data_IF_368760678227
#
_entry.id   IF_368760678227
#
_cell.length_a   1.000
_cell.length_b   1.000
_cell.length_c   1.000
_cell.angle_alpha   90.00
_cell.angle_beta   90.00
_cell.angle_gamma   90.00
#
_symmetry.space_group_name_H-M   'P 1'
#
loop_
_entity.id
_entity.type
_entity.pdbx_description
1 polymer ?
#
# COMPACT_ATOMS: atom_id res chain seq x y z
N UNK A 1 -1.69 -3.22 -16.31
CA UNK A 1 -2.58 -2.45 -15.50
C UNK A 1 -1.63 -1.51 -14.47
N UNK A 2 -2.59 -0.36 -14.13
CA UNK A 2 -1.39 0.38 -13.34
C UNK A 2 -2.13 0.15 -11.85
N UNK A 3 -0.73 0.16 -10.71
CA UNK A 3 -1.49 0.02 -10.00
C UNK A 3 -0.85 1.04 -9.36
N UNK A 4 -1.11 1.69 -7.86
CA UNK A 4 -0.97 2.84 -6.52
C UNK A 4 -0.56 1.87 -5.67
N UNK A 5 0.28 1.62 -4.91
CA UNK A 5 0.86 1.30 -3.53
C UNK A 5 0.38 2.56 -2.33
N UNK A 6 -0.46 2.74 -1.28
CA UNK A 6 -0.39 3.74 -0.59
C UNK A 6 -0.11 3.33 0.99
N UNK A 7 0.87 4.17 1.57
CA UNK A 7 0.66 3.45 3.04
C UNK A 7 0.26 4.26 4.29
N UNK A 8 -0.76 4.28 4.35
CA UNK A 8 -1.51 5.29 5.15
C UNK A 8 -1.34 5.06 7.24
N UNK A 9 -1.38 5.93 7.69
CA UNK A 9 -1.29 5.67 9.44
C UNK A 9 -2.69 5.42 9.52
N UNK A 10 -3.24 5.33 10.55
CA UNK A 10 -4.56 4.83 11.23
C UNK A 10 -5.43 6.74 11.39
N UNK A 11 -4.81 7.57 10.67
CA UNK A 11 -5.56 8.99 10.58
C UNK A 11 -5.62 8.99 10.06
N UNK A 12 -5.24 7.94 8.22
CA UNK A 12 -5.37 8.92 6.98
C UNK A 12 -4.19 9.61 6.23
N UNK A 13 -3.64 9.64 7.42
CA UNK A 13 -2.19 10.18 7.01
C UNK A 13 -1.25 9.59 6.19
N UNK A 14 -0.79 9.80 4.49
CA UNK A 14 -0.01 9.05 4.03
C UNK A 14 1.61 9.50 4.14
N UNK A 15 1.88 8.19 4.72
CA UNK A 15 3.30 7.71 5.10
C UNK A 15 4.22 7.30 4.13
N UNK A 16 3.26 6.91 3.16
CA UNK A 16 4.41 6.54 1.87
C UNK A 16 3.53 6.66 0.22
N UNK A 17 3.56 6.36 -0.69
CA UNK A 17 3.47 6.47 -1.81
C UNK A 17 4.36 5.82 -3.29
N UNK A 18 4.05 4.72 -3.66
CA UNK A 18 4.87 3.97 -4.98
C UNK A 18 3.77 3.84 -6.00
N UNK A 19 4.07 3.83 -7.03
CA UNK A 19 4.06 3.61 -8.60
C UNK A 19 4.29 2.74 -9.01
N UNK A 20 3.59 1.47 -9.69
CA UNK A 20 3.83 0.24 -10.29
C UNK A 20 3.15 0.17 -11.22
N UNK A 21 4.26 -0.46 -12.55
CA UNK A 21 3.16 -0.39 -14.07
C UNK A 21 3.07 -2.08 -13.76
N UNK A 22 2.05 -3.10 -13.80
CA UNK A 22 1.47 -4.27 -14.02
C UNK A 22 1.61 -4.86 -15.07
N UNK A 23 2.60 -5.44 -15.61
CA UNK A 23 2.08 -6.73 -16.56
C UNK A 23 1.56 -8.12 -16.44
N UNK A 24 0.38 -8.20 -17.27
CA UNK A 24 -0.43 -9.43 -17.15
C UNK A 24 0.32 -10.54 -16.64
N UNK A 25 1.34 -11.14 -16.87
CA UNK A 25 2.06 -11.94 -16.51
C UNK A 25 3.26 -12.33 -15.31
N UNK A 26 2.85 -11.22 -14.67
CA UNK A 26 4.27 -11.49 -13.27
C UNK A 26 2.89 -11.12 -12.04
N UNK A 27 3.40 -11.66 -11.15
CA UNK A 27 2.87 -11.83 -9.79
C UNK A 27 3.68 -10.42 -8.93
N UNK A 28 2.23 -9.38 -8.06
CA UNK A 28 2.51 -8.96 -7.80
C UNK A 28 2.93 -9.27 -6.03
N UNK A 29 3.73 -9.47 -5.53
CA UNK A 29 4.19 -9.46 -4.11
C UNK A 29 3.50 -7.71 -3.21
N UNK A 30 2.64 -8.25 -2.67
CA UNK A 30 2.03 -7.08 -1.93
C UNK A 30 1.72 -7.21 -0.50
N UNK A 31 1.97 -6.29 0.72
CA UNK A 31 1.81 -6.82 1.93
C UNK A 31 0.77 -7.39 2.53
N UNK A 32 0.42 -8.29 3.04
CA UNK A 32 -0.93 -8.70 4.01
C UNK A 32 -0.75 -7.99 5.64
N UNK A 33 -2.27 -7.80 6.34
CA UNK A 33 -3.09 -7.56 7.14
C UNK A 33 -2.15 -8.95 8.61
N UNK A 34 -1.25 -7.91 9.15
CA UNK A 34 -0.39 -8.72 9.96
C UNK A 34 0.76 -8.72 9.83
N UNK A 35 1.16 -8.37 8.26
CA UNK A 35 2.75 -8.18 7.87
C UNK A 35 3.46 -7.41 8.41
N UNK A 36 4.90 -7.06 8.68
CA UNK A 36 5.59 -5.93 8.78
C UNK A 36 6.05 -5.69 8.05
N UNK A 37 6.06 -4.02 7.59
CA UNK A 37 6.52 -3.36 6.65
C UNK A 37 7.86 -2.42 7.05
N UNK A 38 9.01 -2.14 6.52
CA UNK A 38 9.87 -1.08 6.46
C UNK A 38 9.57 0.50 5.66
N UNK A 39 9.06 1.14 6.28
CA UNK A 39 8.72 2.28 5.48
C UNK A 39 9.50 3.59 6.00
N UNK A 40 10.19 4.45 5.07
CA UNK A 40 11.30 5.41 5.58
C UNK A 40 11.66 4.96 7.06
N UNK A 41 12.62 3.58 7.02
CA UNK A 41 13.51 3.42 8.12
C UNK A 41 12.69 2.76 10.07
N UNK A 42 11.27 3.41 9.20
CA UNK A 42 10.19 2.92 10.28
C UNK A 42 9.43 1.73 10.34
N UNK A 43 9.52 0.97 11.40
CA UNK A 43 8.51 -0.24 10.94
C UNK A 43 7.33 -0.02 11.48
N UNK A 44 6.76 -0.70 10.91
CA UNK A 44 4.73 -0.85 11.07
C UNK A 44 4.38 -1.90 10.90
N UNK A 45 3.16 -2.28 11.07
CA UNK A 45 2.64 -3.79 11.13
C UNK A 45 1.15 -2.85 10.33
N UNK A 46 0.79 -3.61 8.98
CA UNK A 46 -0.58 -3.86 8.33
C UNK A 46 -1.42 -4.15 9.04
N UNK A 47 -2.06 -3.32 9.67
CA UNK A 47 -3.95 -3.46 10.02
C UNK A 47 -4.99 -3.89 9.00
N UNK A 48 -5.12 -3.04 8.10
CA UNK A 48 -5.80 -3.30 6.96
C UNK A 48 -5.36 -2.98 5.69
N UNK A 49 -6.24 -3.63 4.25
CA UNK A 49 -6.08 -3.41 3.07
C UNK A 49 -7.53 -2.88 2.55
N UNK A 50 -7.06 -1.62 1.63
CA UNK A 50 -8.36 -1.61 0.55
C UNK A 50 -7.93 -1.36 -0.44
N UNK A 51 -8.99 -1.75 -1.67
CA UNK A 51 -8.40 -2.21 -3.35
C UNK A 51 -9.23 -1.26 -3.72
N UNK A 52 -9.31 0.00 -3.87
CA UNK A 52 -10.01 1.03 -5.24
C UNK A 52 -9.65 0.79 -6.59
N UNK A 53 -10.97 0.49 -7.03
CA UNK A 53 -11.12 0.50 -8.61
C UNK A 53 -11.19 1.77 -9.15
N UNK A 54 -9.96 1.99 -10.30
CA UNK A 54 -10.39 3.57 -10.25
C UNK A 54 -10.93 3.27 -11.91
N UNK A 55 -11.90 4.15 -12.38
CA UNK A 55 -12.64 4.27 -13.63
C UNK A 55 -11.39 5.20 -14.67
N UNK A 56 -9.97 4.47 -14.63
CA UNK A 56 -9.39 4.88 -15.80
C UNK A 56 -8.72 6.55 -15.60
N UNK A 57 -9.65 7.25 -15.52
CA UNK A 57 -9.40 8.85 -15.48
C UNK A 57 -8.22 9.57 -15.06
N UNK A 58 -7.21 9.28 -14.18
CA UNK A 58 -5.82 9.48 -13.66
C UNK A 58 -4.34 8.43 -14.57
N UNK A 59 -5.19 7.33 -14.99
CA UNK A 59 -4.22 6.64 -15.85
C UNK A 59 -3.73 5.41 -14.83
N UNK A 60 -4.60 5.18 -13.37
CA UNK A 60 -4.03 4.42 -12.73
C UNK A 60 -5.07 3.46 -12.78
N UNK A 61 -5.66 2.12 -12.54
CA UNK A 61 -6.77 1.24 -12.82
C UNK A 61 -6.45 0.58 -11.52
N UNK A 62 -5.77 0.59 -10.60
CA UNK A 62 -5.97 -0.30 -9.09
C UNK A 62 -5.14 0.91 -7.81
N UNK A 63 -5.97 0.99 -6.73
CA UNK A 63 -5.15 1.89 -5.86
C UNK A 63 -5.17 1.05 -4.34
N UNK A 64 -4.09 0.52 -4.00
CA UNK A 64 -4.18 -0.54 -2.79
C UNK A 64 -3.66 0.35 -1.34
N UNK A 65 -4.77 0.56 -1.00
CA UNK A 65 -4.18 1.44 1.03
C UNK A 65 -4.01 0.45 1.55
N UNK A 66 -2.56 0.54 2.28
CA UNK A 66 -2.35 -0.16 3.57
C UNK A 66 -2.44 0.74 5.01
N UNK A 67 -3.32 0.53 5.27
CA UNK A 67 -3.61 1.60 6.77
C UNK A 67 -2.40 0.56 7.78
N UNK A 68 -1.44 0.99 8.50
CA UNK A 68 -0.31 1.00 9.23
C UNK A 68 -0.30 1.78 10.41
N UNK A 69 -0.08 0.52 11.35
CA UNK A 69 0.52 1.16 12.96
C UNK A 69 1.56 0.67 13.09
N UNK A 70 2.48 1.76 13.76
CA UNK A 70 4.00 1.71 14.13
C UNK A 70 4.31 1.32 15.24
N UNK A 71 4.93 0.24 15.07
CA UNK A 71 5.57 -0.90 15.97
C UNK A 71 6.51 -0.39 17.03
N UNK A 72 6.35 -0.24 18.09
CA UNK A 72 7.15 0.70 18.87
C UNK A 72 7.92 -0.44 19.80
N UNK A 73 9.12 -0.59 19.53
CA UNK A 73 9.60 -1.12 20.26
C UNK A 73 10.15 -1.23 21.70
N UNK A 74 9.67 -2.47 22.88
CA UNK A 74 9.72 -2.56 23.94
C UNK A 74 11.02 -2.66 24.16
#
# INVERSE_FOLDING_TARGET
>A
MRIELEFLDMDKVVLHNNEMVYKIDESIAYPNAGDRVYIEGMLYEVKERDFIYLSGAAGIDLKISFWCEEVQRK
#
